data_IF_774268892661
#
_entry.id   IF_774268892661
#
_cell.length_a   1.000
_cell.length_b   1.000
_cell.length_c   1.000
_cell.angle_alpha   90.00
_cell.angle_beta   90.00
_cell.angle_gamma   90.00
#
_symmetry.space_group_name_H-M   'P 1'
#
loop_
_entity.id
_entity.type
_entity.pdbx_description
1 polymer ?
#
# COMPACT_ATOMS: atom_id res chain seq x y z
N UNK A 1 -6.70 13.77 -5.78
CA UNK A 1 -6.04 14.70 -4.85
C UNK A 1 -6.51 14.54 -3.63
N UNK A 2 -6.12 13.37 -2.80
CA UNK A 2 -6.33 13.11 -1.11
C UNK A 2 -6.69 14.53 -0.39
N UNK A 3 -7.93 14.68 0.01
CA UNK A 3 -8.45 15.74 0.77
C UNK A 3 -8.08 15.25 2.27
N UNK A 4 -7.74 14.20 2.63
CA UNK A 4 -7.60 13.56 4.05
C UNK A 4 -6.25 14.03 4.52
N UNK A 5 -5.65 13.62 3.39
CA UNK A 5 -4.04 13.84 3.34
C UNK A 5 -3.72 15.48 3.21
N UNK A 6 -4.11 16.39 2.44
CA UNK A 6 -4.36 17.67 2.39
C UNK A 6 -4.48 18.30 3.86
N UNK A 7 -5.65 17.81 4.85
CA UNK A 7 -6.07 18.69 5.57
C UNK A 7 -4.83 18.01 7.06
N UNK A 8 -4.09 17.25 6.61
CA UNK A 8 -3.34 16.44 7.68
C UNK A 8 -1.66 17.07 7.56
N UNK A 9 -1.77 17.80 6.43
CA UNK A 9 0.09 18.23 6.05
C UNK A 9 0.74 17.12 5.55
N UNK A 10 0.20 15.93 5.12
CA UNK A 10 0.91 15.23 4.49
C UNK A 10 1.15 15.46 3.04
N UNK A 11 2.29 15.38 2.60
CA UNK A 11 2.70 15.72 1.49
C UNK A 11 2.14 14.78 0.02
N UNK A 12 1.80 14.23 -0.80
CA UNK A 12 1.01 13.84 -1.51
C UNK A 12 1.68 14.25 -3.12
N UNK A 13 2.02 12.78 -4.11
CA UNK A 13 2.37 13.44 -5.33
C UNK A 13 1.94 12.01 -6.33
N UNK A 14 1.23 12.77 -6.77
CA UNK A 14 0.52 11.81 -8.18
C UNK A 14 1.55 11.42 -9.17
N UNK A 15 2.26 10.26 -9.11
CA UNK A 15 2.87 9.66 -10.46
C UNK A 15 2.99 8.00 -9.96
N UNK A 16 3.35 7.80 -11.40
CA UNK A 16 4.02 6.09 -11.87
C UNK A 16 4.68 5.83 -10.62
N UNK A 17 4.72 4.80 -9.69
CA UNK A 17 5.53 4.63 -8.99
C UNK A 17 6.64 3.21 -9.97
N UNK A 18 7.85 3.35 -9.53
CA UNK A 18 8.91 2.35 -10.10
C UNK A 18 8.84 0.98 -9.27
N UNK A 19 8.97 0.08 -9.68
CA UNK A 19 9.33 -1.17 -8.78
C UNK A 19 10.46 -1.46 -8.25
N UNK A 20 11.82 -0.81 -8.62
CA UNK A 20 12.58 -0.36 -8.15
C UNK A 20 12.65 0.13 -6.88
N UNK A 21 11.86 0.58 -6.83
CA UNK A 21 11.84 1.64 -5.45
C UNK A 21 11.21 1.20 -4.73
N UNK A 22 10.17 -0.17 -4.80
CA UNK A 22 9.27 -0.64 -3.79
C UNK A 22 10.06 -0.89 -2.36
N UNK A 23 11.80 -0.69 -2.04
CA UNK A 23 12.00 -1.07 -0.95
C UNK A 23 12.07 0.16 0.15
N UNK A 24 11.84 1.61 -0.31
CA UNK A 24 11.40 2.83 0.17
C UNK A 24 9.54 2.92 0.46
N UNK A 25 9.03 1.77 0.27
CA UNK A 25 7.33 1.77 0.60
C UNK A 25 7.20 1.12 1.63
N UNK A 26 7.26 1.79 2.57
CA UNK A 26 6.62 1.43 4.19
C UNK A 26 5.14 0.33 3.95
N UNK A 27 4.27 1.30 3.59
CA UNK A 27 2.78 0.75 3.60
C UNK A 27 1.80 1.68 2.31
N UNK A 28 1.11 0.61 1.98
CA UNK A 28 0.02 0.37 1.02
C UNK A 28 -1.22 0.21 0.98
N UNK A 29 -2.13 0.83 0.47
CA UNK A 29 -3.53 1.12 1.12
C UNK A 29 -4.38 1.04 -0.53
N UNK A 30 -5.64 0.05 -0.52
CA UNK A 30 -6.50 0.05 -1.43
C UNK A 30 -7.69 1.29 -0.68
N UNK A 31 -7.81 1.60 -1.51
CA UNK A 31 -9.50 3.00 -1.42
C UNK A 31 -10.36 2.51 -2.51
N UNK A 32 -11.52 3.15 -2.46
CA UNK A 32 -12.23 3.03 -3.50
C UNK A 32 -13.75 3.84 -3.10
N UNK A 33 -14.54 3.84 -3.43
CA UNK A 33 -15.84 5.44 -3.59
C UNK A 33 -16.31 4.61 -2.02
N UNK A 34 -16.07 3.22 -1.55
CA UNK A 34 -17.14 3.31 -0.24
C UNK A 34 -16.19 3.42 0.75
N UNK A 35 -15.26 4.23 0.33
CA UNK A 35 -14.29 4.62 1.89
C UNK A 35 -13.87 4.10 2.49
N UNK A 36 -13.53 2.57 1.63
CA UNK A 36 -12.61 1.43 3.09
C UNK A 36 -11.58 1.96 2.29
N UNK A 37 -10.76 1.91 3.16
CA UNK A 37 -9.45 1.98 3.37
C UNK A 37 -8.51 0.33 3.79
N UNK A 38 -8.25 -0.39 2.31
CA UNK A 38 -7.82 -1.76 2.80
C UNK A 38 -5.71 -1.63 2.79
N UNK A 39 -5.79 -2.60 4.20
CA UNK A 39 -4.19 -2.21 4.27
C UNK A 39 -3.80 -3.64 3.37
N UNK A 40 -2.43 -3.36 2.62
CA UNK A 40 -1.96 -4.41 1.16
C UNK A 40 -0.98 -4.90 2.03
N UNK A 41 -1.05 -6.35 2.20
CA UNK A 41 -0.01 -6.63 3.02
C UNK A 41 1.10 -7.26 1.85
N UNK A 42 0.78 -7.58 1.05
CA UNK A 42 2.40 -7.90 -0.33
C UNK A 42 1.31 -7.89 -1.03
N UNK A 43 2.64 -6.76 -2.47
CA UNK A 43 2.61 -7.15 -3.61
C UNK A 43 3.69 -7.85 -4.30
N UNK A 44 3.15 -8.63 -5.35
CA UNK A 44 4.10 -9.45 -6.22
C UNK A 44 4.51 -8.52 -7.58
N UNK A 45 5.83 -9.01 -7.96
CA UNK A 45 5.98 -8.51 -9.64
C UNK A 45 6.80 -9.86 -9.95
N UNK A 46 6.99 -10.09 -11.42
CA UNK A 46 7.18 -10.60 -12.04
C UNK A 46 8.73 -10.22 -12.00
N UNK A 47 9.56 -11.55 -11.74
CA UNK A 47 11.08 -10.95 -11.87
C UNK A 47 11.69 -10.44 -13.01
N UNK A 48 11.24 -11.15 -14.50
CA UNK A 48 11.05 -10.47 -15.70
C UNK A 48 9.60 -10.70 -16.38
N UNK A 49 9.66 -9.07 -17.04
CA UNK A 49 8.25 -9.19 -17.83
C UNK A 49 8.29 -9.96 -19.66
N UNK A 50 9.35 -10.17 -19.74
CA UNK A 50 9.86 -10.75 -21.18
C UNK A 50 9.29 -12.06 -21.45
N UNK A 51 9.50 -12.86 -20.47
CA UNK A 51 9.14 -14.65 -20.37
C UNK A 51 7.21 -14.59 -20.10
N UNK A 52 7.12 -13.81 -19.80
CA UNK A 52 5.52 -13.61 -19.23
C UNK A 52 4.59 -14.52 -20.01
N UNK A 53 4.72 -14.36 -21.47
CA UNK A 53 3.64 -14.82 -22.50
C UNK A 53 4.42 -16.46 -22.80
N UNK A 54 5.11 -16.24 -22.32
CA UNK A 54 5.60 -18.23 -22.61
C UNK A 54 5.75 -19.25 -21.84
N UNK A 55 5.01 -18.25 -19.87
CA UNK A 55 4.99 -19.89 -19.30
C UNK A 55 3.95 -19.18 -18.86
N UNK A 56 3.50 -20.11 -18.29
CA UNK A 56 2.22 -20.55 -17.11
C UNK A 56 2.15 -19.11 -15.79
N UNK A 57 1.68 -19.11 -15.39
CA UNK A 57 1.48 -18.75 -14.12
C UNK A 57 2.14 -19.31 -12.80
N UNK A 58 2.11 -20.44 -13.02
CA UNK A 58 2.92 -21.24 -12.06
C UNK A 58 4.00 -21.37 -12.49
N UNK A 59 4.52 -20.98 -13.19
CA UNK A 59 6.51 -21.25 -13.35
C UNK A 59 7.15 -19.74 -13.82
N UNK A 60 6.56 -18.68 -13.60
CA UNK A 60 6.52 -17.37 -13.22
C UNK A 60 7.13 -17.68 -12.02
N UNK A 61 8.63 -16.59 -11.71
CA UNK A 61 9.55 -16.36 -10.75
C UNK A 61 9.01 -14.93 -10.09
N UNK A 62 8.14 -15.12 -8.50
CA UNK A 62 7.85 -13.70 -8.31
C UNK A 62 8.84 -12.82 -7.26
N UNK A 63 8.96 -11.82 -7.49
CA UNK A 63 9.32 -10.68 -6.58
C UNK A 63 8.14 -10.65 -5.46
N UNK A 64 8.53 -10.62 -4.14
CA UNK A 64 7.14 -10.41 -2.81
C UNK A 64 8.13 -8.95 -2.40
N UNK A 65 6.94 -8.38 -2.13
CA UNK A 65 7.15 -7.14 -0.96
C UNK A 65 6.17 -7.35 -0.30
N UNK A 66 6.41 -6.88 1.43
CA UNK A 66 5.51 -7.48 2.52
C UNK A 66 5.34 -5.82 2.73
N UNK A 67 4.53 -5.51 3.29
CA UNK A 67 4.32 -3.98 3.56
C UNK A 67 4.04 -4.53 5.61
N UNK A 68 4.64 -3.29 6.03
CA UNK A 68 4.53 -3.01 7.74
C UNK A 68 2.52 -2.74 7.75
N UNK A 69 2.13 -2.53 8.98
CA UNK A 69 0.87 -2.29 9.42
C UNK A 69 1.21 -1.51 10.40
N UNK A 70 2.73 -0.32 10.51
CA UNK A 70 2.50 0.85 11.61
C UNK A 70 1.53 1.86 11.50
N UNK A 71 1.14 2.34 10.28
CA UNK A 71 0.21 3.28 10.34
C UNK A 71 -1.39 2.40 10.74
N UNK A 72 -1.73 1.51 10.09
CA UNK A 72 -2.78 0.95 10.73
C UNK A 72 -3.40 0.77 12.13
N UNK A 73 -2.26 0.14 12.84
CA UNK A 73 -1.83 0.17 14.39
C UNK A 73 -2.20 1.20 14.92
N UNK A 74 -1.01 2.56 14.45
CA UNK A 74 -1.13 3.69 15.39
C UNK A 74 -2.82 4.38 15.05
N UNK A 75 -3.35 4.38 13.90
CA UNK A 75 -4.66 5.06 13.63
C UNK A 75 -5.76 4.29 14.28
N UNK A 76 -5.58 2.85 14.65
CA UNK A 76 -6.34 2.20 15.53
C UNK A 76 -6.31 2.43 17.30
N UNK A 77 -5.02 2.75 17.68
CA UNK A 77 -4.03 3.66 19.07
C UNK A 77 -4.90 4.86 18.83
N UNK A 78 -4.96 5.69 17.98
CA UNK A 78 -5.91 7.17 18.24
C UNK A 78 -7.12 6.93 18.21
N UNK A 79 -7.73 5.87 17.04
CA UNK A 79 -9.03 6.34 17.77
C UNK A 79 -9.60 5.72 18.88
N UNK A 80 -8.88 4.69 19.55
CA UNK A 80 -9.08 4.15 20.86
C UNK A 80 -9.08 5.61 22.05
N UNK A 81 -8.13 6.64 21.66
CA UNK A 81 -7.93 7.36 22.41
C UNK A 81 -8.99 8.59 22.41
N UNK A 82 -9.79 8.60 21.48
CA UNK A 82 -11.04 9.79 21.12
C UNK A 82 -12.14 8.86 22.34
N UNK A 83 -12.02 8.05 22.68
CA UNK A 83 -13.58 7.09 23.33
C UNK A 83 -13.16 7.45 24.85
N UNK A 84 -11.89 8.18 24.94
CA UNK A 84 -11.89 8.68 26.72
C UNK A 84 -12.67 9.91 27.07
N UNK A 85 -13.10 10.82 26.24
CA UNK A 85 -13.69 12.31 26.29
C UNK A 85 -15.31 12.33 26.30
N UNK A 86 -15.89 11.03 26.67
CA UNK A 86 -17.50 11.33 26.91
C UNK A 86 -17.79 11.13 28.36
#
# INVERSE_FOLDING_TARGET
MCRVCLSKGIPVREVAPLWSDREIWEEAFISNSLRLLQHVETICAPSSWDSLHLKSWKEISWNHKHFKKEVMERAALEEYSISNFI
#
